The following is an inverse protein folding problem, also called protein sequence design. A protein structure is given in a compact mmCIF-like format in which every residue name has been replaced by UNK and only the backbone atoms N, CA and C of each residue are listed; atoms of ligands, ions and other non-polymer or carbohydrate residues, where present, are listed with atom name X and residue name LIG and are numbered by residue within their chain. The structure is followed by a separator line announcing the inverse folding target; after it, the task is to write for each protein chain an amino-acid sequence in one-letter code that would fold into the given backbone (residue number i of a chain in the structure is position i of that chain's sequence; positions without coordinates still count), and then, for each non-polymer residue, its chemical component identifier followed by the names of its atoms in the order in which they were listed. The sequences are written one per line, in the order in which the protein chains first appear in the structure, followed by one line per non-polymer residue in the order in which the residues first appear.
data_IF_687457656494
#
_entry.id   IF_687457656494
#
_cell.length_a   1.000
_cell.length_b   1.000
_cell.length_c   1.000
_cell.angle_alpha   90.00
_cell.angle_beta   90.00
_cell.angle_gamma   90.00
#
_symmetry.space_group_name_H-M   'P 1'
#
loop_
_entity.id
_entity.type
_entity.pdbx_description
1 polymer ?
#
# COMPACT_ATOMS: atom_id res chain seq x y z
N UNK A 1 -10.33 25.53 3.86
CA UNK A 1 -9.64 24.12 3.85
C UNK A 1 -11.04 23.43 5.14
N UNK A 2 -11.50 22.25 4.33
CA UNK A 2 -12.74 21.57 5.34
C UNK A 2 -11.96 20.45 5.11
N UNK A 3 -12.03 19.95 7.13
CA UNK A 3 -11.08 19.29 7.27
C UNK A 3 -12.11 17.93 7.97
N UNK A 4 -12.41 16.77 7.96
CA UNK A 4 -13.47 15.86 8.84
C UNK A 4 -12.82 15.80 10.28
N UNK A 5 -13.58 15.85 11.32
CA UNK A 5 -12.86 16.00 12.82
C UNK A 5 -14.21 14.61 13.22
N UNK A 6 -12.95 13.93 14.17
CA UNK A 6 -13.64 12.93 14.85
C UNK A 6 -12.73 12.50 16.34
N UNK A 7 -13.83 12.68 17.23
CA UNK A 7 -13.18 11.99 18.62
C UNK A 7 -13.84 10.81 18.84
N UNK A 8 -14.09 9.94 18.76
CA UNK A 8 -14.80 8.51 19.32
C UNK A 8 -15.13 8.43 21.15
N UNK A 9 -14.44 9.59 21.29
CA UNK A 9 -14.55 9.77 22.78
C UNK A 9 -15.18 10.84 23.38
N UNK A 10 -15.83 11.94 22.15
CA UNK A 10 -16.75 12.60 22.55
C UNK A 10 -17.91 12.77 21.62
N UNK A 11 -17.52 12.64 20.18
CA UNK A 11 -18.67 12.49 18.96
C UNK A 11 -19.56 11.53 18.52
N UNK A 12 -20.67 11.74 18.35
CA UNK A 12 -21.65 10.94 17.95
C UNK A 12 -21.14 9.90 16.43
N UNK A 13 -21.14 10.83 15.23
CA UNK A 13 -20.67 11.12 14.14
C UNK A 13 -19.12 11.80 13.52
N UNK A 14 -18.69 11.73 12.87
CA UNK A 14 -17.90 12.62 12.23
C UNK A 14 -18.22 13.91 11.58
N UNK A 15 -17.75 14.93 11.63
CA UNK A 15 -18.26 16.48 10.93
C UNK A 15 -17.27 16.79 10.38
N UNK A 16 -17.86 17.87 9.37
CA UNK A 16 -16.68 18.92 8.94
C UNK A 16 -16.69 20.20 9.59
N UNK A 17 -15.49 20.56 9.65
CA UNK A 17 -14.76 21.70 10.46
C UNK A 17 -14.07 22.27 9.05
N UNK A 18 -14.63 23.94 9.24
CA UNK A 18 -13.74 24.60 8.12
C UNK A 18 -12.80 25.61 8.70
N UNK A 19 -11.96 25.87 7.94
CA UNK A 19 -10.87 26.22 8.43
C UNK A 19 -10.18 27.57 7.11
N UNK A 20 -10.24 28.77 7.84
CA UNK A 20 -9.72 29.82 6.43
C UNK A 20 -7.99 29.35 6.87
N UNK A 21 -7.05 29.39 5.95
CA UNK A 21 -5.66 29.19 6.16
C UNK A 21 -5.00 30.37 4.82
N UNK A 22 -4.26 30.87 5.15
CA UNK A 22 -3.13 31.35 4.30
C UNK A 22 -2.82 31.13 3.31
N UNK A 23 -2.96 31.83 1.73
CA UNK A 23 -2.67 30.95 0.46
C UNK A 23 -0.99 31.25 -0.10
N UNK A 24 -0.59 30.46 -0.04
CA UNK A 24 0.94 30.65 -0.64
C UNK A 24 1.27 29.72 -1.99
N UNK A 25 1.05 29.67 -3.48
CA UNK A 25 1.46 28.79 -3.91
C UNK A 25 2.48 27.51 -4.12
N UNK A 26 3.22 28.08 -3.30
CA UNK A 26 4.36 26.67 -2.60
C UNK A 26 3.86 25.81 -1.33
N UNK A 27 2.82 26.30 -0.72
CA UNK A 27 2.47 25.54 0.26
C UNK A 27 1.66 24.12 0.37
N UNK A 28 2.15 23.46 1.16
CA UNK A 28 1.64 22.14 0.82
C UNK A 28 0.78 22.00 1.70
N UNK A 29 -0.61 21.19 1.36
CA UNK A 29 -1.63 20.83 2.23
C UNK A 29 -0.82 20.50 3.30
N UNK A 30 0.06 19.82 3.95
CA UNK A 30 0.88 19.58 5.31
C UNK A 30 0.99 20.61 5.86
N UNK A 31 1.58 21.79 5.31
CA UNK A 31 1.70 23.07 5.75
C UNK A 31 0.37 23.83 6.01
N UNK A 32 -0.24 23.65 5.11
CA UNK A 32 -1.86 24.52 6.02
C UNK A 32 -2.34 23.65 6.88
N UNK A 33 -2.18 22.23 6.88
CA UNK A 33 -2.73 21.48 8.11
C UNK A 33 -2.08 21.60 9.92
N UNK A 34 -0.19 22.03 9.42
CA UNK A 34 0.19 22.39 10.34
C UNK A 34 -0.29 23.99 10.96
N UNK A 35 -0.50 24.90 9.88
CA UNK A 35 -1.48 26.17 10.08
C UNK A 35 -2.38 26.24 11.23
N UNK A 36 -3.23 25.13 10.48
CA UNK A 36 -4.31 25.04 11.26
C UNK A 36 -3.54 24.19 13.01
N UNK A 37 -3.35 23.31 13.04
CA UNK A 37 -2.62 23.18 14.04
C UNK A 37 -2.07 24.18 15.15
N UNK A 38 -1.29 24.81 14.53
CA UNK A 38 -0.47 25.72 15.22
C UNK A 38 -1.41 27.14 15.90
N UNK A 39 -2.02 27.68 14.97
CA UNK A 39 -2.72 28.81 15.15
C UNK A 39 -3.97 29.02 15.17
N UNK A 40 -5.04 27.74 14.90
CA UNK A 40 -6.44 27.73 14.64
C UNK A 40 -6.58 26.66 15.85
N UNK A 41 -6.27 25.33 16.02
CA UNK A 41 -7.20 24.36 16.44
C UNK A 41 -6.18 23.28 16.95
N UNK A 42 -5.50 23.42 18.32
CA UNK A 42 -4.77 22.71 18.75
C UNK A 42 -4.88 21.47 18.97
N UNK A 43 -6.50 20.87 18.97
CA UNK A 43 -6.46 19.64 18.91
C UNK A 43 -6.84 18.90 18.02
N UNK A 44 -6.52 19.33 16.68
CA UNK A 44 -6.50 18.78 15.90
C UNK A 44 -5.33 17.40 15.83
N UNK A 45 -5.61 16.43 15.33
CA UNK A 45 -4.61 15.22 14.67
C UNK A 45 -4.67 14.77 13.72
N UNK A 46 -3.17 14.54 13.56
CA UNK A 46 -2.49 14.17 11.79
C UNK A 46 -1.47 13.83 12.29
N UNK A 47 -0.86 12.57 11.34
CA UNK A 47 0.46 12.13 11.28
C UNK A 47 1.33 12.58 10.03
N UNK A 48 2.60 13.15 10.24
CA UNK A 48 3.93 13.48 9.33
C UNK A 48 4.77 13.12 9.79
N UNK A 49 6.17 13.14 9.02
CA UNK A 49 7.14 13.33 9.22
C UNK A 49 8.50 13.90 8.87
N UNK A 50 8.51 13.14 7.50
CA UNK A 50 9.87 13.63 6.55
C UNK A 50 9.71 14.59 5.84
N UNK A 51 8.81 15.19 5.19
CA UNK A 51 7.87 16.59 4.43
C UNK A 51 8.21 16.20 3.21
N UNK A 52 8.80 15.53 2.93
CA UNK A 52 9.71 15.00 1.48
C UNK A 52 8.96 13.80 0.59
N UNK A 53 7.95 13.26 1.04
CA UNK A 53 7.37 12.30 0.44
C UNK A 53 8.51 11.13 0.07
N UNK A 54 8.76 10.28 1.17
CA UNK A 54 9.44 9.59 1.44
C UNK A 54 8.98 8.65 2.65
N UNK A 55 8.49 8.69 3.63
CA UNK A 55 7.97 8.44 5.02
C UNK A 55 6.68 7.43 4.41
N UNK A 56 5.92 8.22 3.72
CA UNK A 56 4.48 7.95 3.20
C UNK A 56 3.94 7.87 4.56
N UNK A 57 4.16 8.77 5.56
CA UNK A 57 3.08 9.02 7.05
C UNK A 57 2.41 10.31 6.94
N UNK A 58 2.21 11.11 5.81
CA UNK A 58 1.02 12.16 5.62
C UNK A 58 0.03 11.78 4.64
N UNK A 59 -0.10 9.83 4.19
CA UNK A 59 -1.50 9.63 3.85
C UNK A 59 -2.73 10.23 3.98
N UNK A 60 -3.14 11.26 3.48
CA UNK A 60 -4.86 11.00 3.92
C UNK A 60 -5.90 11.43 2.09
N UNK A 61 -6.89 11.76 2.23
CA UNK A 61 -7.93 12.01 1.15
C UNK A 61 -7.70 13.31 1.45
N UNK A 62 -7.27 13.75 -0.37
CA UNK A 62 -7.69 14.76 -0.86
C UNK A 62 -8.50 15.15 -1.62
N UNK A 63 -9.95 15.85 -1.46
CA UNK A 63 -10.72 16.02 -2.05
C UNK A 63 -11.17 14.24 -2.76
N UNK A 64 -11.50 13.41 -1.82
CA UNK A 64 -11.98 12.18 -2.06
C UNK A 64 -10.90 11.18 -2.69
N UNK A 65 -9.52 12.09 -2.87
CA UNK A 65 -8.39 11.66 -3.38
C UNK A 65 -6.92 10.71 -2.72
N UNK A 66 -6.72 9.51 -2.56
CA UNK A 66 -5.99 9.07 -1.37
C UNK A 66 -4.20 9.98 -1.71
N UNK A 67 -3.61 10.72 -1.16
CA UNK A 67 -2.14 11.11 -1.88
C UNK A 67 -1.51 11.65 -0.83
N UNK A 68 -0.69 12.02 -0.55
CA UNK A 68 0.69 12.33 0.38
C UNK A 68 0.31 13.94 1.03
N UNK A 69 0.44 14.61 2.01
CA UNK A 69 -0.19 16.06 1.86
C UNK A 69 1.14 16.74 2.10
N UNK A 70 2.09 16.46 2.00
CA UNK A 70 3.34 16.75 1.62
C UNK A 70 3.80 16.99 0.32
N UNK A 71 3.45 16.45 -0.81
CA UNK A 71 3.33 16.44 -1.98
C UNK A 71 2.15 17.25 -2.85
N UNK A 72 1.08 16.99 -1.97
CA UNK A 72 0.22 17.91 -2.37
C UNK A 72 0.12 19.56 -2.03
N UNK A 73 -0.17 20.03 -3.31
CA UNK A 73 -0.17 21.98 -2.87
C UNK A 73 -1.07 22.70 -3.55
N UNK A 74 -1.37 23.79 -2.26
CA UNK A 74 -2.77 24.30 -2.33
C UNK A 74 -3.36 25.25 -4.17
N UNK A 75 -2.05 25.68 -4.25
CA UNK A 75 -2.60 25.99 -5.98
C UNK A 75 -2.93 25.11 -6.81
N UNK A 76 -2.92 23.45 -6.42
CA UNK A 76 -3.76 23.00 -7.26
C UNK A 76 -5.09 22.70 -6.70
N UNK A 77 -5.41 23.76 -5.66
CA UNK A 77 -6.96 23.30 -5.26
C UNK A 77 -7.28 24.69 -5.14
N UNK A 78 -7.68 25.22 -6.42
CA UNK A 78 -7.96 26.98 -6.44
C UNK A 78 -9.43 27.27 -5.39
N UNK A 79 -10.58 26.22 -5.66
CA UNK A 79 -12.15 26.30 -4.88
C UNK A 79 -11.93 25.42 -3.52
N UNK A 80 -11.10 25.42 -2.98
CA UNK A 80 -10.28 24.77 -2.04
C UNK A 80 -10.34 23.39 -1.88
N UNK A 81 -10.46 22.80 -0.41
CA UNK A 81 -9.54 21.33 -0.25
C UNK A 81 -10.67 20.84 0.46
N UNK A 82 -10.87 19.50 0.51
CA UNK A 82 -11.56 18.46 1.39
C UNK A 82 -10.47 17.51 1.69
N UNK A 83 -10.38 17.44 2.98
CA UNK A 83 -9.63 16.81 4.23
C UNK A 83 -9.86 15.48 4.55
N UNK A 84 -9.62 14.60 4.49
CA UNK A 84 -10.48 13.29 5.25
C UNK A 84 -9.44 12.30 5.85
N UNK A 85 -9.46 11.85 6.71
CA UNK A 85 -8.72 10.36 6.84
C UNK A 85 -8.74 9.42 5.36
N UNK A 86 -7.42 8.41 5.67
CA UNK A 86 -7.42 7.70 4.18
C UNK A 86 -8.81 6.69 4.58
N UNK A 87 -9.33 6.33 3.58
CA UNK A 87 -10.54 5.98 3.58
C UNK A 87 -10.09 3.99 3.76
N UNK A 88 -11.10 2.75 4.00
CA UNK A 88 -10.80 1.76 4.31
C UNK A 88 -9.92 1.44 5.41
N UNK A 89 -9.16 2.50 6.13
CA UNK A 89 -9.03 2.24 7.21
C UNK A 89 -10.18 3.01 8.67
N UNK A 90 -10.24 1.80 9.95
CA UNK A 90 -10.35 2.53 10.89
C UNK A 90 -9.89 3.81 11.78
N UNK A 91 -10.81 4.80 11.75
CA UNK A 91 -10.24 6.13 12.24
C UNK A 91 -10.17 6.42 13.58
N UNK A 92 -9.20 6.68 14.18
CA UNK A 92 -8.65 6.75 15.68
C UNK A 92 -8.70 7.66 16.12
N UNK A 93 -8.41 9.14 15.13
CA UNK A 93 -8.62 10.35 15.55
C UNK A 93 -8.92 11.33 14.60
N UNK A 94 -10.02 11.90 14.12
CA UNK A 94 -9.50 13.44 13.23
C UNK A 94 -8.91 12.60 11.85
N UNK A 95 -7.59 12.70 11.60
CA UNK A 95 -6.69 12.37 10.45
C UNK A 95 -6.16 10.53 10.62
N UNK A 96 -5.59 10.65 11.81
CA UNK A 96 -5.28 9.76 12.29
C UNK A 96 -6.03 7.74 11.73
N UNK A 97 -5.48 7.18 11.41
CA UNK A 97 -6.40 5.89 11.43
C UNK A 97 -5.33 5.00 12.28
N UNK A 98 -6.12 3.54 12.26
CA UNK A 98 -5.99 2.06 12.73
C UNK A 98 -5.08 1.90 11.46
N UNK A 99 -3.59 1.61 11.49
CA UNK A 99 -2.78 1.15 10.43
C UNK A 99 -2.80 -0.56 11.01
N UNK A 100 -3.15 -1.07 12.46
CA UNK A 100 -2.91 -2.71 12.31
C UNK A 100 -3.13 -3.42 11.33
N UNK A 101 -4.76 -3.04 10.92
CA UNK A 101 -5.16 -4.19 9.80
C UNK A 101 -4.43 -4.25 8.40
N UNK A 102 -3.87 -3.15 8.30
CA UNK A 102 -2.55 -3.03 6.81
C UNK A 102 -1.63 -4.08 7.19
N UNK A 103 -1.09 -3.63 8.32
CA UNK A 103 0.79 -4.12 9.17
C UNK A 103 0.60 -5.54 8.64
N UNK A 104 -0.46 -6.17 9.57
CA UNK A 104 -1.06 -8.04 9.63
C UNK A 104 -0.94 -8.16 8.44
N UNK A 105 -1.33 -7.59 7.19
CA UNK A 105 -1.36 -8.21 5.92
C UNK A 105 -0.56 -8.68 5.27
N UNK A 106 0.33 -6.91 5.16
CA UNK A 106 1.90 -7.34 5.49
C UNK A 106 3.04 -8.11 5.74
N UNK A 107 2.25 -8.62 7.07
CA UNK A 107 3.01 -9.35 8.04
C UNK A 107 3.06 -10.70 7.43
N UNK A 108 1.56 -10.99 7.12
CA UNK A 108 1.01 -12.18 6.51
C UNK A 108 1.70 -13.07 5.32
N UNK A 109 2.12 -11.99 4.72
CA UNK A 109 2.85 -12.79 3.13
C UNK A 109 4.58 -12.67 3.21
N UNK A 110 5.05 -12.39 4.67
CA UNK A 110 7.05 -12.37 5.24
C UNK A 110 7.07 -11.76 4.02
N UNK A 111 7.29 -10.01 4.09
CA UNK A 111 7.66 -9.45 3.10
C UNK A 111 9.42 -9.23 3.38
N UNK A 112 10.30 -10.04 3.62
CA UNK A 112 12.12 -10.60 3.72
C UNK A 112 12.32 -11.75 2.66
N UNK A 113 13.72 -11.53 2.10
CA UNK A 113 14.42 -12.74 1.51
C UNK A 113 14.12 -13.91 2.90
N UNK A 114 13.11 -14.67 2.72
CA UNK A 114 13.50 -15.91 2.97
C UNK A 114 14.51 -16.95 2.13
N UNK A 115 15.07 -17.42 3.93
CA UNK A 115 17.00 -17.85 3.29
C UNK A 115 16.83 -18.71 2.30
N UNK A 116 17.96 -19.64 1.57
CA UNK A 116 18.15 -20.48 1.24
C UNK A 116 19.43 -21.13 2.24
N UNK A 117 19.69 -21.93 2.46
CA UNK A 117 20.35 -22.87 3.38
C UNK A 117 22.45 -22.59 3.13
N UNK A 118 22.41 -21.31 2.68
CA UNK A 118 23.53 -20.57 2.23
C UNK A 118 24.29 -20.09 3.56
N UNK A 119 25.09 -20.88 3.74
CA UNK A 119 26.33 -20.28 4.80
C UNK A 119 27.13 -19.16 4.61
N UNK A 120 27.41 -18.85 5.68
CA UNK A 120 28.52 -17.65 5.79
C UNK A 120 29.97 -17.67 4.36
N UNK A 121 30.25 -18.76 4.62
CA UNK A 121 31.36 -19.26 3.57
C UNK A 121 31.49 -19.10 2.31
N UNK A 122 30.08 -19.15 1.66
CA UNK A 122 29.63 -19.16 0.45
C UNK A 122 29.73 -17.95 0.13
N UNK A 123 30.06 -16.84 0.76
CA UNK A 123 29.82 -15.35 0.57
C UNK A 123 28.76 -14.77 0.55
N UNK A 124 28.98 -13.67 -0.72
CA UNK A 124 27.72 -12.85 -0.99
C UNK A 124 26.74 -13.42 -1.90
N UNK A 125 25.74 -13.23 -1.72
CA UNK A 125 24.15 -13.76 -1.81
C UNK A 125 24.41 -12.61 -3.09
N UNK A 126 25.25 -13.28 -4.36
CA UNK A 126 24.60 -11.82 -5.57
C UNK A 126 23.65 -12.28 -6.65
N UNK A 127 23.31 -11.39 -7.36
CA UNK A 127 22.72 -10.95 -8.16
C UNK A 127 22.77 -10.61 -9.53
N UNK A 128 22.23 -10.95 -10.84
CA UNK A 128 22.77 -10.26 -12.05
C UNK A 128 21.74 -8.92 -12.12
N UNK A 129 21.69 -7.95 -12.86
CA UNK A 129 21.18 -6.53 -13.49
C UNK A 129 19.80 -7.27 -14.02
N UNK A 130 19.84 -8.40 -15.18
CA UNK A 130 18.19 -9.41 -15.16
C UNK A 130 17.67 -9.61 -14.27
N UNK A 131 18.10 -10.53 -13.09
CA UNK A 131 17.52 -10.64 -11.84
C UNK A 131 17.01 -9.79 -11.45
N UNK A 132 17.48 -8.55 -11.14
CA UNK A 132 16.87 -7.33 -10.64
C UNK A 132 15.94 -6.78 -10.94
N UNK A 133 16.13 -6.58 -12.73
CA UNK A 133 15.21 -5.90 -13.65
C UNK A 133 13.75 -7.24 -13.60
N UNK A 134 13.68 -8.23 -12.91
CA UNK A 134 12.40 -8.89 -12.73
C UNK A 134 11.24 -8.18 -11.62
N UNK A 135 11.77 -7.53 -10.52
CA UNK A 135 11.15 -6.84 -9.61
C UNK A 135 11.20 -5.24 -9.15
N UNK A 136 12.35 -5.21 -9.73
CA UNK A 136 12.87 -3.20 -9.87
C UNK A 136 11.59 -2.55 -9.35
N UNK A 137 10.47 -2.76 -10.62
CA UNK A 137 9.53 -1.63 -10.31
C UNK A 137 8.33 -2.12 -9.17
N UNK A 138 8.80 -3.17 -8.22
CA UNK A 138 8.33 -2.92 -7.22
C UNK A 138 8.62 -2.84 -6.15
N UNK A 139 10.03 -2.49 -5.76
CA UNK A 139 10.89 -2.15 -4.87
C UNK A 139 10.42 -1.11 -4.12
N UNK A 140 9.94 -0.09 -4.76
CA UNK A 140 10.16 1.63 -3.91
C UNK A 140 8.53 1.53 -2.91
N UNK A 141 8.38 0.40 -2.92
CA UNK A 141 7.15 0.61 -1.76
C UNK A 141 7.22 1.21 -0.43
N UNK A 142 6.97 2.12 0.39
CA UNK A 142 7.06 3.01 1.01
C UNK A 142 5.90 2.62 2.56
N UNK A 143 5.36 1.69 2.08
CA UNK A 143 3.96 1.24 3.11
C UNK A 143 2.80 2.20 3.51
N UNK A 144 3.10 2.90 2.33
CA UNK A 144 2.19 4.64 3.11
C UNK A 144 0.28 4.51 2.88
N UNK A 145 -0.01 3.40 2.52
CA UNK A 145 -1.39 3.04 2.51
C UNK A 145 -2.58 3.77 1.45
N UNK A 146 -1.86 4.19 0.56
CA UNK A 146 -2.71 5.25 -0.39
C UNK A 146 -3.36 4.15 -1.64
N UNK A 147 -2.15 2.97 -2.14
CA UNK A 147 -3.34 2.06 -2.63
C UNK A 147 -4.44 1.06 -2.05
N UNK A 148 -3.98 0.94 -0.73
CA UNK A 148 -5.41 0.49 0.05
C UNK A 148 -6.50 1.31 0.24
N UNK A 149 -6.12 2.69 0.45
CA UNK A 149 -7.08 3.81 0.68
C UNK A 149 -8.21 3.94 -0.57
N UNK A 150 -7.26 3.82 -2.06
CA UNK A 150 -8.18 3.25 -3.01
C UNK A 150 -8.60 2.47 -4.12
N UNK A 151 -8.39 1.18 -2.61
CA UNK A 151 -8.72 -0.27 -3.71
C UNK A 151 -10.34 -0.10 -3.07
N UNK A 152 -11.50 -0.04 -3.55
CA UNK A 152 -13.00 -0.36 -3.88
C UNK A 152 -13.24 -1.75 -3.09
N UNK A 153 -12.36 -2.90 -3.64
CA UNK A 153 -12.58 -4.20 -3.09
C UNK A 153 -12.18 -4.20 -1.57
N UNK A 154 -11.25 -3.56 -0.85
CA UNK A 154 -11.30 -3.53 0.34
C UNK A 154 -12.47 -2.73 1.35
N UNK A 155 -13.37 -2.01 1.03
CA UNK A 155 -14.44 -2.20 1.16
C UNK A 155 -15.99 -2.67 1.36
N UNK A 156 -15.36 -3.50 -0.27
CA UNK A 156 -16.30 -4.71 -0.74
C UNK A 156 -16.35 -6.05 0.58
N UNK A 157 -14.40 -6.68 0.65
CA UNK A 157 -14.45 -7.31 1.38
C UNK A 157 -13.15 -7.06 2.37
N UNK A 158 -13.46 -7.17 3.49
CA UNK A 158 -12.32 -6.66 4.70
C UNK A 158 -11.27 -7.65 4.51
N UNK A 159 -11.31 -8.75 4.22
CA UNK A 159 -10.63 -10.16 4.19
C UNK A 159 -9.46 -9.94 3.21
N UNK A 160 -9.72 -9.07 1.90
CA UNK A 160 -8.76 -8.88 1.12
C UNK A 160 -7.61 -8.76 1.72
N UNK A 161 -6.37 -9.47 1.30
CA UNK A 161 -4.76 -8.84 1.28
C UNK A 161 -4.54 -7.43 1.00
N UNK A 162 -4.81 -7.10 -0.29
CA UNK A 162 -4.94 -5.64 -0.52
C UNK A 162 -3.74 -5.31 -1.56
N UNK A 163 -3.52 -4.27 -1.97
CA UNK A 163 -2.60 -4.41 -3.34
C UNK A 163 -1.35 -4.21 -3.25
N UNK A 164 -1.27 -3.83 -1.65
CA UNK A 164 0.57 -3.49 -1.34
C UNK A 164 0.92 -4.64 -0.58
N UNK A 165 -0.20 -5.66 0.07
CA UNK A 165 0.46 -6.94 0.55
C UNK A 165 0.90 -7.82 -1.01
N UNK A 166 0.43 -7.98 -1.63
CA UNK A 166 0.25 -8.79 -3.02
C UNK A 166 1.29 -8.15 -4.15
N UNK A 167 1.65 -6.82 -3.71
CA UNK A 167 2.57 -6.01 -4.27
C UNK A 167 3.68 -6.77 -4.34
N UNK A 168 4.36 -6.95 -2.29
CA UNK A 168 5.39 -7.39 -1.77
C UNK A 168 5.31 -8.37 -2.18
N UNK A 169 4.58 -9.25 -2.01
CA UNK A 169 4.52 -10.88 -1.96
C UNK A 169 5.10 -11.22 -3.31
N UNK A 170 4.38 -10.36 -4.99
CA UNK A 170 5.00 -10.63 -5.90
C UNK A 170 6.44 -10.04 -5.96
N UNK A 171 6.96 -9.30 -5.27
CA UNK A 171 8.13 -8.72 -5.58
C UNK A 171 9.39 -9.63 -5.03
N UNK A 172 8.57 -10.51 -3.54
CA UNK A 172 9.82 -10.84 -2.66
C UNK A 172 9.64 -12.59 -3.86
N UNK A 173 8.62 -12.81 -4.50
CA UNK A 173 8.68 -14.12 -5.51
C UNK A 173 9.19 -14.24 -6.58
N UNK A 174 9.59 -13.01 -7.52
CA UNK A 174 10.42 -12.85 -8.26
C UNK A 174 12.18 -12.52 -7.88
N UNK A 175 12.50 -12.36 -6.35
CA UNK A 175 14.03 -11.94 -6.33
C UNK A 175 14.07 -13.67 -6.31
N UNK A 176 15.54 -13.86 -7.09
CA UNK A 176 16.25 -14.98 -7.32
C UNK A 176 16.73 -15.42 -6.11
N UNK A 177 16.89 -14.98 -4.91
CA UNK A 177 17.73 -15.38 -3.65
C UNK A 177 16.39 -15.84 -2.57
N UNK A 178 14.96 -15.38 -2.65
CA UNK A 178 14.09 -16.27 -1.93
C UNK A 178 13.54 -17.40 -2.48
N UNK A 179 13.54 -18.14 -1.32
CA UNK A 179 12.61 -19.63 -0.97
C UNK A 179 11.15 -19.58 -0.62
N UNK A 180 11.00 -18.25 -0.62
CA UNK A 180 9.44 -18.02 0.35
C UNK A 180 8.36 -18.19 -0.34
N UNK A 181 8.53 -19.02 -1.85
CA UNK A 181 7.58 -18.72 -2.77
C UNK A 181 6.27 -19.50 -2.38
N UNK A 182 6.91 -20.97 -2.46
CA UNK A 182 5.68 -21.64 -2.40
C UNK A 182 4.92 -21.36 -1.21
N UNK A 183 4.93 -20.95 0.03
CA UNK A 183 4.87 -20.58 1.03
C UNK A 183 3.59 -19.02 1.03
N UNK A 184 4.02 -18.43 0.15
CA UNK A 184 3.27 -17.31 -0.38
C UNK A 184 2.05 -17.26 -1.03
N UNK A 185 2.38 -18.42 -2.05
CA UNK A 185 1.57 -19.01 -2.85
C UNK A 185 0.22 -19.12 -1.79
N UNK A 186 0.17 -19.74 -1.11
CA UNK A 186 -0.98 -20.46 -0.02
C UNK A 186 -1.71 -19.45 0.15
N UNK A 187 -1.09 -17.79 0.47
CA UNK A 187 -2.24 -17.00 0.70
C UNK A 187 -2.93 -16.15 -0.91
N UNK A 188 -1.92 -16.02 -1.77
CA UNK A 188 -2.04 -15.60 -3.35
C UNK A 188 -3.06 -16.07 -3.66
N UNK A 189 -2.95 -17.29 -3.40
CA UNK A 189 -3.77 -18.11 -4.62
C UNK A 189 -5.26 -18.40 -3.94
N UNK A 190 -5.60 -17.92 -2.58
CA UNK A 190 -6.70 -17.78 -1.78
C UNK A 190 -7.57 -16.93 -2.21
N UNK A 191 -9.07 -16.77 -1.77
CA UNK A 191 -10.10 -16.60 -2.21
C UNK A 191 -9.95 -15.32 -1.99
N UNK A 192 -9.59 -14.30 -0.34
CA UNK A 192 -8.99 -13.29 -0.32
C UNK A 192 -7.60 -12.68 -1.03
N UNK A 193 -7.22 -13.59 -1.27
CA UNK A 193 -5.83 -13.30 -2.67
C UNK A 193 -5.80 -12.25 -3.51
N UNK A 194 -5.03 -12.69 -4.87
CA UNK A 194 -5.21 -12.19 -6.14
C UNK A 194 -6.50 -12.27 -6.91
N UNK A 195 -6.83 -13.15 -6.38
CA UNK A 195 -8.28 -13.56 -6.96
C UNK A 195 -9.69 -12.30 -6.40
N UNK A 196 -9.40 -11.74 -5.37
CA UNK A 196 -10.31 -11.01 -4.77
C UNK A 196 -10.42 -10.00 -5.30
N UNK A 197 -9.10 -9.34 -6.46
CA UNK A 197 -8.62 -8.30 -6.88
C UNK A 197 -9.87 -8.04 -8.15
N UNK A 198 -10.41 -6.55 -8.30
CA UNK A 198 -11.34 -6.59 -9.93
C UNK A 198 -11.13 -5.63 -10.69
N UNK A 199 -9.50 -5.51 -10.68
CA UNK A 199 -9.19 -5.00 -11.77
C UNK A 199 -9.34 -3.35 -12.10
N UNK A 200 -9.66 -2.80 -11.12
CA UNK A 200 -9.88 -1.19 -11.14
C UNK A 200 -8.55 -0.72 -11.14
N UNK A 201 -7.25 -0.73 -10.89
CA UNK A 201 -6.06 -0.08 -11.40
C UNK A 201 -5.85 0.76 -10.44
N UNK A 202 -6.67 1.42 -9.94
CA UNK A 202 -6.68 2.68 -9.44
C UNK A 202 -5.32 2.90 -8.45
N UNK A 203 -5.14 1.54 -7.64
CA UNK A 203 -4.02 1.33 -6.38
C UNK A 203 -2.96 2.20 -7.34
N UNK A 204 -2.06 1.64 -8.83
CA UNK A 204 -1.74 2.31 -9.17
C UNK A 204 -1.08 3.51 -9.65
N UNK A 205 -2.74 4.14 -9.80
CA UNK A 205 -2.34 5.60 -10.24
C UNK A 205 -2.28 6.46 -9.16
N UNK A 206 -2.59 5.75 -8.00
CA UNK A 206 -2.39 6.51 -6.54
C UNK A 206 -0.78 7.07 -6.16
N UNK A 207 0.06 6.21 -6.37
CA UNK A 207 0.85 5.18 -5.95
C UNK A 207 1.96 6.51 -6.33
N UNK A 208 2.71 7.26 -5.13
CA UNK A 208 3.87 7.94 -4.86
C UNK A 208 4.94 8.29 -5.45
N UNK A 209 5.03 6.48 -5.74
CA UNK A 209 6.28 6.09 -5.49
C UNK A 209 6.34 5.49 -7.20
N UNK A 210 5.63 5.50 -8.26
CA UNK A 210 5.39 4.45 -9.40
C UNK A 210 5.46 3.35 -9.24
N UNK A 211 5.12 2.55 -8.10
CA UNK A 211 5.08 1.13 -8.25
C UNK A 211 3.82 0.55 -8.40
N UNK A 212 3.91 -0.43 -9.02
CA UNK A 212 2.34 -0.66 -9.92
C UNK A 212 1.76 -1.95 -9.58
N UNK A 213 0.67 -1.63 -8.47
CA UNK A 213 0.43 -2.90 -7.59
C UNK A 213 -0.91 -3.26 -8.49
N UNK A 214 -1.40 -2.87 -9.60
CA UNK A 214 -2.20 -3.71 -10.17
C UNK A 214 -1.56 -4.74 -11.64
N UNK A 215 0.03 -4.24 -11.98
CA UNK A 215 0.55 -5.29 -12.57
C UNK A 215 0.63 -6.29 -11.71
N UNK A 216 1.47 -5.91 -10.89
CA UNK A 216 1.96 -7.48 -9.34
C UNK A 216 1.07 -8.16 -9.09
N UNK A 217 -0.26 -7.82 -9.04
CA UNK A 217 -1.63 -8.42 -8.59
C UNK A 217 -1.78 -9.16 -10.18
N UNK A 218 -2.08 -8.79 -10.81
CA UNK A 218 -1.98 -9.31 -12.52
C UNK A 218 -0.94 -10.47 -12.75
N UNK A 219 0.02 -10.00 -12.75
CA UNK A 219 1.37 -11.18 -12.56
C UNK A 219 1.05 -12.42 -11.83
N UNK A 220 0.31 -12.11 -10.37
CA UNK A 220 0.22 -13.04 -9.56
C UNK A 220 -0.94 -14.03 -9.64
N UNK A 221 -2.20 -13.22 -10.99
CA UNK A 221 -3.21 -14.02 -11.33
C UNK A 221 -2.64 -15.10 -12.35
N UNK A 222 -1.92 -14.68 -13.32
CA UNK A 222 -1.47 -15.30 -14.44
C UNK A 222 -0.56 -16.61 -13.51
N UNK A 223 0.63 -16.14 -12.97
CA UNK A 223 0.97 -17.79 -11.52
C UNK A 223 0.27 -18.61 -11.34
N UNK A 224 -1.30 -17.81 -10.57
CA UNK A 224 -2.22 -18.84 -10.30
C UNK A 224 -2.94 -19.61 -10.80
N UNK A 225 -2.88 -19.15 -12.06
CA UNK A 225 -3.61 -20.15 -13.06
C UNK A 225 -2.89 -20.54 -13.73
N UNK A 226 -1.71 -20.87 -13.94
CA UNK A 226 -0.25 -21.83 -14.08
C UNK A 226 -0.82 -23.11 -13.10
N UNK A 227 -0.44 -22.39 -11.71
CA UNK A 227 -0.44 -23.34 -10.63
C UNK A 227 -1.25 -24.40 -10.54
N UNK A 228 -2.58 -23.48 -10.85
CA UNK A 228 -4.31 -24.22 -10.66
C UNK A 228 -3.90 -25.49 -11.91
N UNK A 229 -3.35 -25.37 -13.20
CA UNK A 229 -3.21 -26.03 -14.42
C UNK A 229 -2.29 -27.45 -14.13
N UNK A 230 -1.36 -26.94 -13.22
CA UNK A 230 -0.49 -27.97 -13.07
C UNK A 230 -0.93 -28.86 -12.44
N UNK A 231 -1.74 -28.50 -11.04
CA UNK A 231 -2.50 -29.25 -9.59
C UNK A 231 -2.90 -30.31 -10.89
N UNK A 232 -3.91 -30.12 -11.57
CA UNK A 232 -4.98 -30.81 -12.28
C UNK A 232 -4.38 -31.88 -13.24
N UNK A 233 -2.95 -31.75 -13.73
CA UNK A 233 -2.54 -32.38 -14.38
C UNK A 233 -1.43 -33.26 -13.85
N UNK A 234 -1.21 -33.20 -12.25
CA UNK A 234 -0.57 -34.01 -11.06
C UNK A 234 -1.14 -34.01 -10.30
N UNK A 235 -2.61 -34.72 -10.16
CA UNK A 235 -3.29 -35.27 -9.50
C UNK A 235 -2.79 -35.96 -8.06
N UNK A 236 -0.88 -36.63 -8.10
CA UNK A 236 -0.97 -37.60 -7.23
C UNK A 236 -0.06 -36.39 -6.27
N UNK A 237 0.15 -34.75 -6.46
CA UNK A 237 0.40 -34.51 -5.31
C UNK A 237 2.13 -34.50 -5.36
N UNK A 238 2.84 -35.15 -6.38
CA UNK A 238 4.37 -35.24 -6.81
C UNK A 238 4.74 -33.47 -7.38
N UNK A 239 5.68 -32.92 -6.32
CA UNK A 239 6.22 -31.78 -7.24
C UNK A 239 6.92 -31.73 -8.61
N UNK A 240 6.91 -31.98 -9.93
CA UNK A 240 7.90 -32.03 -10.78
C UNK A 240 8.24 -30.67 -10.28
N UNK A 241 9.66 -30.65 -10.31
CA UNK A 241 10.41 -29.53 -10.89
C UNK A 241 10.45 -29.22 -12.14
N UNK A 242 9.89 -28.42 -11.79
CA UNK A 242 10.26 -27.21 -13.19
C UNK A 242 11.45 -26.52 -13.25
N UNK A 243 11.98 -27.05 -13.67
CA UNK A 243 13.42 -26.53 -14.43
C UNK A 243 13.00 -25.10 -14.97
N UNK A 244 13.73 -24.30 -14.45
CA UNK A 244 13.53 -22.86 -14.26
C UNK A 244 13.81 -22.84 -16.01
N UNK A 245 13.10 -21.93 -17.33
CA UNK A 245 13.39 -21.92 -18.31
C UNK A 245 14.92 -20.84 -18.41
N UNK A 246 15.32 -21.16 -18.63
CA UNK A 246 16.84 -19.56 -18.56
C UNK A 246 17.01 -18.60 -18.95
#
# INVERSE_FOLDING_TARGET
MDILRYDPANDAEPHIQRFEVPFDETMSVLDAIDYVKDHLDKDLYYSWSCRMAICGSCGIMVNGVPKLACKSFLRDYPEGVKIEPLANFPIEKDLIVDMTPFIERLEAIKPYIIGNDRKPEDGTNLQTPEQMARYNRFVGCINCGLCYAACPQLGLNPEFLGPAALTLAHRYNLDSRDNGKAERKKLINGDNGAWGCTFVGYCSEVCPKHVDPAAAVNQGKVESSLDFVIAMLNPDGSPKKVEAYG
#
